data_IF_187762727901
#
_entry.id   IF_187762727901
#
_cell.length_a   1.000
_cell.length_b   1.000
_cell.length_c   1.000
_cell.angle_alpha   90.00
_cell.angle_beta   90.00
_cell.angle_gamma   90.00
#
_symmetry.space_group_name_H-M   'P 1'
#
loop_
_entity.id
_entity.type
_entity.pdbx_description
1 polymer ?
#
# COMPACT_ATOMS: atom_id res chain seq x y z
N UNK A 1 35.46 23.31 59.08
CA UNK A 1 34.27 23.55 58.70
C UNK A 1 33.98 23.76 56.99
N UNK A 2 33.65 22.03 57.10
CA UNK A 2 33.28 21.92 55.02
C UNK A 2 31.70 22.58 54.88
N UNK A 3 31.59 23.66 53.99
CA UNK A 3 31.01 24.05 53.46
C UNK A 3 30.16 23.60 52.68
N UNK A 4 28.83 23.28 52.81
CA UNK A 4 28.02 21.97 52.03
C UNK A 4 27.42 23.50 50.61
N UNK A 5 28.09 22.60 49.61
CA UNK A 5 27.11 23.13 48.21
C UNK A 5 25.71 23.21 48.20
N UNK A 6 25.11 23.98 47.59
CA UNK A 6 23.56 23.91 47.51
C UNK A 6 22.86 23.12 46.24
N UNK A 7 23.38 22.03 45.61
CA UNK A 7 22.97 21.35 44.44
C UNK A 7 21.30 22.35 43.82
N UNK A 8 21.09 23.08 43.05
CA UNK A 8 20.02 23.40 42.33
C UNK A 8 19.31 22.56 41.68
N UNK A 9 18.37 21.85 41.98
CA UNK A 9 17.19 21.24 41.15
C UNK A 9 16.82 21.76 39.96
N UNK A 10 16.99 21.29 39.14
CA UNK A 10 16.70 22.28 37.85
C UNK A 10 15.19 21.64 38.11
N UNK A 11 14.20 22.36 37.28
CA UNK A 11 12.92 22.62 37.29
C UNK A 11 12.83 21.22 35.89
N UNK A 12 12.18 20.64 36.17
CA UNK A 12 11.26 19.69 35.21
C UNK A 12 10.81 20.50 33.50
N UNK A 13 11.46 20.29 32.68
CA UNK A 13 10.93 21.28 31.79
C UNK A 13 8.81 20.56 31.27
N UNK A 14 8.37 21.67 31.10
CA UNK A 14 6.83 21.40 31.12
C UNK A 14 6.55 21.15 29.81
N UNK A 15 6.10 19.66 29.63
CA UNK A 15 6.11 19.07 28.42
C UNK A 15 4.25 19.40 27.91
N UNK A 16 4.26 20.25 26.70
CA UNK A 16 3.44 20.78 26.62
C UNK A 16 3.06 19.61 25.40
N UNK A 17 1.58 18.92 25.63
CA UNK A 17 1.14 17.63 24.78
C UNK A 17 -0.04 18.57 23.91
N UNK A 18 0.02 18.07 22.29
CA UNK A 18 -0.71 18.32 21.14
C UNK A 18 -1.55 17.01 20.98
N UNK A 19 -2.93 17.84 20.47
CA UNK A 19 -3.51 16.54 21.14
C UNK A 19 -3.97 17.21 18.85
N UNK A 20 -3.59 15.47 18.40
CA UNK A 20 -3.81 15.49 16.53
C UNK A 20 -4.92 14.26 16.42
N UNK A 21 -5.30 14.39 15.34
CA UNK A 21 -6.53 13.44 14.95
C UNK A 21 -5.42 12.60 14.74
N UNK A 22 -5.51 11.63 14.27
CA UNK A 22 -4.77 10.71 13.94
C UNK A 22 -5.31 9.55 12.91
N UNK A 23 -5.53 8.28 11.88
CA UNK A 23 -6.13 7.92 10.95
C UNK A 23 -6.08 6.71 12.04
N UNK A 24 -7.23 6.14 11.99
CA UNK A 24 -7.72 4.82 13.41
C UNK A 24 -7.34 3.73 12.01
N UNK A 25 -7.24 3.62 10.61
CA UNK A 25 -7.20 2.59 9.72
C UNK A 25 -5.49 2.47 9.35
N UNK A 26 -5.09 1.07 9.54
CA UNK A 26 -3.63 0.39 9.41
C UNK A 26 -4.00 -0.52 7.98
N UNK A 27 -4.15 0.23 6.98
CA UNK A 27 -3.95 -0.21 5.87
C UNK A 27 -2.45 -1.15 5.46
N UNK A 28 -2.52 -2.53 5.80
CA UNK A 28 -1.11 -3.20 5.52
C UNK A 28 -1.27 -4.14 4.42
N UNK A 29 -0.38 -4.36 4.24
CA UNK A 29 0.03 -5.50 3.21
C UNK A 29 -0.63 -6.74 3.42
N UNK A 30 -1.42 -7.79 3.22
CA UNK A 30 -1.26 -9.11 3.57
C UNK A 30 -0.25 -10.03 2.69
N UNK A 31 0.40 -10.52 4.05
CA UNK A 31 1.59 -11.35 3.75
C UNK A 31 1.16 -12.57 2.88
N UNK A 32 1.89 -13.12 2.05
CA UNK A 32 1.54 -14.36 1.21
C UNK A 32 2.15 -15.07 1.96
N UNK A 33 1.44 -16.94 1.99
CA UNK A 33 2.03 -17.76 2.87
C UNK A 33 3.31 -19.09 2.23
N UNK A 34 3.89 -19.07 3.36
CA UNK A 34 5.25 -20.16 2.65
C UNK A 34 5.12 -20.45 1.54
N UNK A 35 4.67 -21.68 1.38
CA UNK A 35 4.40 -22.86 -0.04
C UNK A 35 4.03 -21.89 -1.14
N UNK A 36 3.35 -20.96 -1.27
CA UNK A 36 2.48 -20.10 -2.41
C UNK A 36 3.36 -19.16 -2.34
N UNK A 37 4.18 -18.23 -1.54
CA UNK A 37 5.53 -17.59 -2.10
C UNK A 37 6.48 -18.05 -2.84
N UNK A 38 6.66 -19.40 -2.40
CA UNK A 38 7.61 -20.16 -3.18
C UNK A 38 7.42 -20.26 -4.25
N UNK A 39 6.41 -21.05 -4.53
CA UNK A 39 5.50 -21.30 -6.34
C UNK A 39 5.62 -19.96 -6.93
N UNK A 40 4.86 -18.80 -6.08
CA UNK A 40 5.34 -17.52 -6.97
C UNK A 40 6.29 -16.95 -7.45
N UNK A 41 7.29 -17.28 -6.79
CA UNK A 41 8.87 -17.07 -6.97
C UNK A 41 9.24 -17.70 -8.29
N UNK A 42 8.92 -19.01 -7.84
CA UNK A 42 9.28 -20.12 -8.43
C UNK A 42 9.09 -19.79 -10.11
N UNK A 43 7.55 -19.79 -10.27
CA UNK A 43 6.84 -19.83 -11.87
C UNK A 43 7.64 -18.59 -12.38
N UNK A 44 7.72 -17.58 -11.63
CA UNK A 44 8.48 -16.20 -12.17
C UNK A 44 9.52 -16.46 -12.76
N UNK A 45 10.47 -17.04 -11.85
CA UNK A 45 11.64 -17.52 -12.36
C UNK A 45 12.09 -17.80 -13.49
N UNK A 46 11.14 -18.76 -13.32
CA UNK A 46 11.33 -20.12 -14.75
C UNK A 46 10.35 -19.35 -15.90
N UNK A 47 9.72 -18.70 -15.74
CA UNK A 47 8.83 -18.31 -16.97
C UNK A 47 9.59 -17.15 -17.82
N UNK A 48 10.80 -16.04 -16.55
CA UNK A 48 11.62 -14.81 -17.54
C UNK A 48 12.68 -15.57 -17.53
N UNK A 49 13.19 -16.32 -17.28
CA UNK A 49 14.33 -17.12 -17.62
C UNK A 49 14.31 -17.81 -19.31
N UNK A 50 12.63 -18.44 -19.48
CA UNK A 50 12.45 -19.00 -20.58
C UNK A 50 11.92 -18.04 -21.62
N UNK A 51 11.84 -16.69 -21.24
CA UNK A 51 11.34 -15.39 -22.14
C UNK A 51 12.63 -14.72 -22.05
N UNK A 52 13.24 -14.69 -21.25
CA UNK A 52 14.84 -14.22 -21.90
C UNK A 52 14.93 -12.61 -21.90
N UNK A 53 14.27 -11.78 -20.95
CA UNK A 53 13.95 -10.39 -21.16
C UNK A 53 14.96 -9.94 -19.93
N UNK A 54 15.95 -9.50 -20.64
CA UNK A 54 16.83 -8.95 -19.66
C UNK A 54 17.25 -7.60 -20.72
N UNK A 55 17.71 -6.36 -19.24
CA UNK A 55 18.07 -4.80 -19.62
C UNK A 55 19.73 -4.78 -19.58
N UNK A 56 20.05 -4.54 -20.84
CA UNK A 56 21.69 -4.30 -21.08
C UNK A 56 22.13 -2.86 -20.70
N UNK A 57 22.74 -2.71 -19.69
CA UNK A 57 23.46 -1.32 -19.40
C UNK A 57 24.56 -1.32 -19.91
N UNK A 58 24.74 -0.43 -20.68
CA UNK A 58 26.09 0.73 -21.52
C UNK A 58 26.75 0.73 -20.25
N UNK A 59 27.93 0.17 -20.63
CA UNK A 59 28.80 0.61 -19.22
C UNK A 59 29.18 2.02 -19.51
N UNK A 60 28.87 2.23 -17.98
CA UNK A 60 29.03 3.58 -17.68
C UNK A 60 30.65 4.17 -17.89
N UNK A 61 30.53 5.19 -18.46
CA UNK A 61 31.80 5.60 -19.07
C UNK A 61 32.34 6.48 -17.77
N UNK A 62 33.13 6.22 -16.69
CA UNK A 62 33.95 6.91 -16.30
C UNK A 62 34.19 8.63 -16.72
N UNK A 63 33.14 9.66 -16.59
CA UNK A 63 34.48 10.77 -16.56
C UNK A 63 34.95 11.08 -16.21
N UNK A 64 36.66 10.89 -16.45
CA UNK A 64 37.89 11.29 -15.64
C UNK A 64 37.77 12.73 -15.71
N UNK A 65 37.41 13.07 -14.29
CA UNK A 65 37.61 14.50 -14.22
C UNK A 65 39.76 14.60 -14.82
N UNK A 66 39.56 15.67 -15.90
CA UNK A 66 40.21 16.47 -16.27
C UNK A 66 41.08 17.22 -15.19
N UNK A 67 41.50 16.83 -14.04
CA UNK A 67 42.20 18.05 -13.19
C UNK A 67 43.95 17.20 -13.35
N UNK A 68 44.49 18.46 -13.45
CA UNK A 68 46.35 17.96 -13.48
C UNK A 68 46.57 17.64 -14.81
N UNK A 69 46.53 18.57 -15.64
CA UNK A 69 48.12 18.46 -16.32
C UNK A 69 48.62 20.65 -16.96
N UNK A 70 48.34 21.93 -16.09
CA UNK A 70 48.87 22.97 -16.84
C UNK A 70 50.48 21.94 -16.20
N UNK A 71 51.58 21.97 -16.87
CA UNK A 71 52.95 22.34 -17.49
C UNK A 71 52.96 21.40 -18.24
N UNK A 72 53.82 22.15 -19.35
CA UNK A 72 55.20 21.74 -20.82
C UNK A 72 53.74 21.04 -21.45
N UNK A 73 53.83 21.62 -23.31
CA UNK A 73 55.19 23.00 -23.81
C UNK A 73 54.77 23.38 -24.89
N UNK A 74 55.00 24.02 -25.00
CA UNK A 74 55.42 24.85 -26.50
C UNK A 74 55.26 23.70 -27.53
N UNK A 75 55.61 24.07 -29.28
CA UNK A 75 56.01 23.39 -30.06
C UNK A 75 54.95 22.72 -31.62
N UNK A 76 54.58 23.64 -32.42
CA UNK A 76 54.81 23.10 -33.87
C UNK A 76 54.22 22.04 -34.36
N UNK A 77 53.54 22.22 -35.53
CA UNK A 77 53.22 21.52 -36.80
C UNK A 77 53.39 20.14 -37.25
N UNK A 78 52.23 19.99 -38.29
CA UNK A 78 52.10 19.09 -39.19
C UNK A 78 51.43 17.50 -39.22
N UNK A 79 50.16 17.73 -39.39
CA UNK A 79 49.81 16.50 -40.04
C UNK A 79 50.29 15.01 -40.28
N UNK A 80 49.88 14.21 -40.06
CA UNK A 80 49.18 12.63 -40.75
C UNK A 80 48.03 12.04 -40.08
N UNK A 81 47.05 12.15 -41.10
CA UNK A 81 46.26 10.55 -41.59
C UNK A 81 45.68 9.73 -40.98
N UNK A 82 44.38 9.82 -41.45
CA UNK A 82 43.48 8.84 -40.82
C UNK A 82 44.19 7.53 -40.64
N UNK A 83 43.72 6.29 -40.16
CA UNK A 83 43.43 5.11 -40.73
C UNK A 83 42.08 4.71 -40.23
N UNK A 84 41.52 4.25 -41.79
CA UNK A 84 40.49 3.34 -41.77
C UNK A 84 40.64 2.43 -41.17
N UNK A 85 40.12 1.71 -39.82
CA UNK A 85 40.24 0.20 -39.66
C UNK A 85 38.79 -0.08 -39.43
N UNK A 86 38.34 -0.56 -41.05
CA UNK A 86 37.40 -1.37 -40.85
C UNK A 86 37.88 -2.85 -40.11
N UNK A 87 37.21 -3.36 -39.07
CA UNK A 87 37.52 -4.79 -38.11
C UNK A 87 36.25 -5.04 -37.98
N UNK A 88 35.10 -5.82 -38.92
CA UNK A 88 34.70 -7.02 -38.58
C UNK A 88 33.77 -7.20 -37.33
N UNK A 89 32.45 -7.50 -37.84
CA UNK A 89 31.26 -8.16 -37.60
C UNK A 89 31.24 -8.52 -35.80
N UNK A 90 30.41 -7.57 -34.79
CA UNK A 90 30.26 -8.09 -33.83
C UNK A 90 29.42 -6.81 -33.40
N UNK A 91 28.33 -6.94 -33.47
CA UNK A 91 27.00 -5.22 -33.13
C UNK A 91 27.25 -6.05 -31.51
N UNK A 92 27.95 -4.88 -31.37
CA UNK A 92 27.43 -4.55 -29.75
C UNK A 92 26.12 -4.46 -29.50
N UNK A 93 25.95 -5.06 -28.28
CA UNK A 93 24.54 -5.32 -27.69
C UNK A 93 23.82 -3.66 -27.99
N UNK A 94 23.24 -3.24 -28.71
CA UNK A 94 22.50 -1.88 -28.16
C UNK A 94 22.08 -1.48 -26.71
N UNK A 95 22.32 -0.97 -26.17
CA UNK A 95 21.71 -0.31 -24.64
C UNK A 95 20.25 -0.21 -24.75
N UNK A 96 19.66 -1.03 -24.10
CA UNK A 96 18.26 -0.92 -24.18
C UNK A 96 17.80 -2.20 -23.15
N UNK A 97 15.99 -2.26 -23.78
CA UNK A 97 15.83 -3.60 -23.25
C UNK A 97 15.94 -5.01 -24.65
N UNK A 98 16.42 -6.10 -23.78
CA UNK A 98 16.18 -7.36 -25.16
C UNK A 98 15.35 -7.36 -26.16
N UNK A 99 14.01 -7.05 -25.68
CA UNK A 99 12.46 -7.32 -26.45
C UNK A 99 11.75 -6.42 -25.38
N UNK A 100 11.12 -5.01 -26.93
CA UNK A 100 10.38 -4.29 -26.32
C UNK A 100 9.05 -4.57 -26.29
N UNK A 101 8.24 -5.39 -27.44
CA UNK A 101 6.94 -5.94 -27.05
C UNK A 101 6.70 -6.46 -25.76
N UNK A 102 7.68 -7.51 -25.13
CA UNK A 102 7.56 -8.17 -24.45
C UNK A 102 7.49 -7.04 -22.75
N UNK A 103 8.77 -6.15 -22.83
CA UNK A 103 9.14 -5.03 -21.99
C UNK A 103 7.51 -4.66 -21.60
N UNK A 104 6.62 -3.90 -23.18
CA UNK A 104 5.42 -3.07 -22.75
C UNK A 104 4.04 -4.12 -22.07
N UNK A 105 4.58 -5.24 -21.72
CA UNK A 105 3.44 -5.70 -20.93
C UNK A 105 3.57 -5.84 -19.36
N UNK A 106 4.77 -5.47 -19.23
CA UNK A 106 5.36 -5.79 -17.94
C UNK A 106 5.56 -3.93 -17.09
N UNK A 107 5.15 -3.61 -16.10
CA UNK A 107 5.19 -2.26 -15.17
C UNK A 107 6.35 -2.73 -14.45
N UNK A 108 7.55 -2.17 -14.64
CA UNK A 108 8.68 -2.52 -13.23
C UNK A 108 8.77 -1.17 -12.37
N UNK A 109 9.12 -1.10 -11.32
CA UNK A 109 9.22 -0.31 -10.14
C UNK A 109 7.85 0.30 -9.85
N UNK A 110 8.08 1.16 -8.57
CA UNK A 110 6.86 1.88 -8.49
C UNK A 110 6.25 3.22 -9.34
N UNK A 111 6.93 3.93 -10.28
CA UNK A 111 6.27 4.65 -10.76
C UNK A 111 5.58 3.81 -11.81
N UNK A 112 6.08 3.36 -12.80
CA UNK A 112 5.32 2.66 -13.72
C UNK A 112 3.58 1.76 -13.41
N UNK A 113 3.92 0.88 -12.15
CA UNK A 113 2.86 0.12 -11.27
C UNK A 113 2.10 1.27 -11.09
N UNK A 114 1.54 2.39 -10.19
CA UNK A 114 0.86 3.53 -9.89
C UNK A 114 0.38 4.27 -11.23
N UNK A 115 1.23 4.49 -12.46
CA UNK A 115 0.73 4.86 -13.55
C UNK A 115 -0.28 3.73 -14.17
N UNK A 116 -0.12 2.43 -14.56
CA UNK A 116 -0.41 1.32 -14.55
C UNK A 116 -2.02 1.12 -14.11
N UNK A 117 -2.01 0.95 -12.84
CA UNK A 117 -3.03 1.12 -11.79
C UNK A 117 -4.10 2.20 -12.04
N UNK A 118 -3.44 3.67 -12.10
CA UNK A 118 -4.19 4.62 -12.59
C UNK A 118 -5.19 4.52 -13.80
N UNK A 119 -4.38 3.90 -14.89
CA UNK A 119 -5.44 3.90 -16.32
C UNK A 119 -6.00 2.74 -16.09
N UNK A 120 -5.88 1.26 -14.56
CA UNK A 120 -6.84 0.21 -14.77
C UNK A 120 -5.88 -1.10 -16.02
N UNK A 121 -5.13 -0.63 -16.27
CA UNK A 121 -4.07 -1.11 -16.94
C UNK A 121 -3.62 -3.07 -16.32
N UNK A 122 -3.62 -2.91 -15.52
CA UNK A 122 -2.71 -4.15 -14.85
C UNK A 122 -3.96 -5.21 -14.52
N UNK A 123 -3.24 -6.76 -14.40
CA UNK A 123 -3.92 -7.72 -14.36
C UNK A 123 -3.57 -8.48 -12.39
N UNK A 124 -2.46 -7.82 -12.54
CA UNK A 124 -1.48 -8.39 -11.20
C UNK A 124 -0.39 -7.45 -10.80
N UNK A 125 -0.35 -7.87 -9.58
CA UNK A 125 1.03 -6.73 -8.95
C UNK A 125 1.38 -7.47 -8.11
N UNK A 126 2.79 -7.09 -7.62
CA UNK A 126 3.60 -7.81 -6.31
C UNK A 126 4.42 -6.99 -6.38
N UNK A 127 4.36 -6.58 -4.86
CA UNK A 127 5.08 -6.00 -4.29
C UNK A 127 6.05 -6.55 -3.37
N UNK A 128 7.66 -6.27 -3.68
CA UNK A 128 8.36 -6.85 -2.67
C UNK A 128 8.84 -6.01 -1.38
N UNK A 129 9.03 -6.97 0.02
CA UNK A 129 8.78 -6.98 1.42
C UNK A 129 9.96 -6.14 1.78
N UNK A 130 10.81 -5.86 0.55
CA UNK A 130 12.21 -4.96 1.07
C UNK A 130 12.22 -3.56 0.62
N UNK A 131 10.94 -3.17 0.20
CA UNK A 131 11.04 -2.11 0.12
C UNK A 131 11.15 -0.93 1.48
N UNK A 132 12.06 -0.02 1.61
CA UNK A 132 12.15 0.89 2.62
C UNK A 132 12.12 2.75 2.12
N UNK A 133 11.18 3.60 2.92
CA UNK A 133 10.13 3.07 3.63
C UNK A 133 9.19 2.50 3.41
N UNK A 134 8.56 1.58 4.45
CA UNK A 134 7.09 1.05 3.73
C UNK A 134 6.01 1.60 3.21
N UNK A 135 6.31 2.77 3.51
CA UNK A 135 5.10 3.96 3.11
C UNK A 135 5.13 4.39 1.36
N UNK A 136 6.52 3.76 0.97
CA UNK A 136 6.58 4.05 -0.94
C UNK A 136 5.76 3.22 -1.37
N UNK A 137 5.32 2.02 -0.41
CA UNK A 137 4.29 0.96 -1.09
C UNK A 137 3.06 1.39 -0.65
N UNK A 138 2.76 1.70 0.47
CA UNK A 138 1.23 1.78 1.14
C UNK A 138 0.32 1.87 0.06
N UNK A 139 0.83 3.14 -0.55
CA UNK A 139 -0.59 3.75 -1.69
C UNK A 139 -1.14 2.83 -2.74
N UNK A 140 -0.09 1.97 -3.21
CA UNK A 140 -0.52 0.59 -3.89
C UNK A 140 -1.75 -0.16 -3.25
N UNK A 141 -1.95 -0.08 -2.28
CA UNK A 141 -2.98 -1.11 -1.65
C UNK A 141 -4.54 -0.58 -1.65
N UNK A 142 -4.80 1.24 -1.43
CA UNK A 142 -6.24 1.14 -1.90
C UNK A 142 -5.79 1.97 -3.51
N UNK A 143 -5.28 1.75 -4.50
CA UNK A 143 -5.25 1.86 -5.66
C UNK A 143 -5.32 1.07 -6.56
N UNK A 144 -5.25 -0.30 -6.07
CA UNK A 144 -5.16 -1.74 -6.34
C UNK A 144 -6.54 -2.19 -5.90
N UNK A 145 -7.47 -1.84 -4.38
CA UNK A 145 -8.58 -2.37 -4.06
C UNK A 145 -9.56 -1.34 -4.95
N UNK A 146 -9.54 0.10 -5.66
CA UNK A 146 -10.13 0.75 -5.97
C UNK A 146 -10.40 0.08 -7.90
N UNK A 147 -9.49 -0.52 -8.35
CA UNK A 147 -10.00 -1.34 -9.67
C UNK A 147 -9.60 -2.77 -9.60
N UNK A 148 -9.93 -3.30 -8.10
CA UNK A 148 -10.57 -4.71 -8.01
C UNK A 148 -9.46 -5.23 -8.71
N UNK A 149 -7.35 -4.47 -8.66
CA UNK A 149 -6.71 -5.42 -9.07
C UNK A 149 -6.30 -6.28 -7.94
N UNK A 150 -5.99 -7.86 -8.00
CA UNK A 150 -4.79 -8.68 -7.41
C UNK A 150 -3.56 -8.22 -6.90
N UNK A 151 -3.59 -7.84 -5.54
CA UNK A 151 -1.84 -7.27 -5.44
C UNK A 151 -1.44 -7.99 -3.96
N UNK A 152 -0.39 -8.20 -4.15
CA UNK A 152 0.08 -9.11 -3.04
C UNK A 152 1.29 -9.21 -2.30
N UNK A 153 1.87 -8.84 -0.85
CA UNK A 153 3.42 -8.37 -0.98
C UNK A 153 4.19 -9.78 -0.81
N UNK A 154 5.01 -9.86 -1.59
CA UNK A 154 5.99 -11.02 -1.72
C UNK A 154 7.59 -10.76 -1.42
N UNK A 155 7.72 -11.26 0.02
CA UNK A 155 9.40 -11.19 0.00
C UNK A 155 10.03 -11.83 -0.94
N UNK A 156 11.88 -11.27 -0.72
CA UNK A 156 12.58 -11.68 -1.75
C UNK A 156 12.93 -11.73 -3.21
N UNK A 157 11.60 -11.03 -3.52
CA UNK A 157 11.17 -10.64 -5.09
C UNK A 157 11.83 -9.69 -5.59
N UNK A 158 12.40 -9.00 -5.28
CA UNK A 158 13.57 -8.24 -6.11
C UNK A 158 14.88 -9.19 -5.88
N UNK A 159 15.60 -9.65 -5.22
CA UNK A 159 16.48 -10.64 -5.35
C UNK A 159 16.44 -11.87 -6.14
N UNK A 160 15.30 -12.61 -6.27
CA UNK A 160 15.20 -13.40 -7.22
C UNK A 160 15.40 -12.86 -8.97
N UNK A 161 14.11 -12.02 -8.92
CA UNK A 161 13.77 -11.54 -10.52
C UNK A 161 14.49 -10.51 -11.04
N UNK A 162 15.42 -9.38 -10.18
CA UNK A 162 16.06 -8.49 -10.89
C UNK A 162 17.17 -8.56 -11.73
N UNK A 163 18.18 -9.69 -10.85
CA UNK A 163 19.27 -10.53 -11.60
C UNK A 163 18.83 -10.66 -13.36
N UNK A 164 17.69 -11.57 -13.14
CA UNK A 164 17.23 -12.65 -14.50
C UNK A 164 17.05 -10.89 -15.46
N UNK A 165 16.29 -10.10 -14.89
CA UNK A 165 15.85 -8.56 -15.81
C UNK A 165 17.07 -8.07 -16.04
N UNK A 166 18.48 -7.97 -15.47
CA UNK A 166 19.36 -7.04 -15.88
C UNK A 166 19.37 -5.53 -14.76
N UNK A 167 18.64 -5.83 -13.56
CA UNK A 167 18.27 -4.40 -12.80
C UNK A 167 18.90 -4.69 -11.78
N UNK A 168 19.18 -3.92 -11.20
CA UNK A 168 19.44 -3.87 -9.40
C UNK A 168 18.84 -3.96 -8.65
N UNK A 169 17.36 -3.40 -9.27
CA UNK A 169 16.33 -3.80 -8.15
C UNK A 169 15.09 -3.48 -8.50
N UNK A 170 13.90 -4.39 -7.63
CA UNK A 170 12.58 -4.90 -8.07
C UNK A 170 11.49 -4.85 -7.14
N UNK A 171 11.19 -3.14 -7.04
CA UNK A 171 10.27 -3.43 -5.59
C UNK A 171 8.81 -3.36 -5.49
N UNK A 172 8.19 -3.52 -7.16
CA UNK A 172 7.27 -3.37 -7.54
C UNK A 172 7.01 -3.91 -8.86
N UNK A 173 6.24 -5.04 -9.27
CA UNK A 173 6.36 -5.46 -10.72
C UNK A 173 5.03 -5.24 -10.99
N UNK A 174 4.21 -5.52 -11.80
CA UNK A 174 2.98 -5.46 -12.37
C UNK A 174 2.62 -6.27 -13.64
N UNK A 175 1.81 -7.15 -14.25
CA UNK A 175 1.28 -7.66 -15.16
C UNK A 175 0.35 -6.85 -16.15
N UNK A 176 0.24 -6.31 -17.29
CA UNK A 176 -0.69 -5.74 -17.89
C UNK A 176 -1.54 -6.43 -18.79
N UNK A 177 -2.78 -5.88 -18.68
CA UNK A 177 -4.01 -6.68 -19.05
C UNK A 177 -3.63 -7.40 -20.52
N UNK A 178 -2.65 -6.74 -21.58
CA UNK A 178 -2.28 -7.90 -22.76
C UNK A 178 -0.89 -8.41 -22.61
N UNK A 179 -0.73 -9.13 -21.50
CA UNK A 179 0.76 -9.41 -21.27
C UNK A 179 0.46 -11.40 -21.77
N UNK A 180 0.32 -11.43 -22.74
CA UNK A 180 0.12 -12.96 -23.66
C UNK A 180 0.98 -13.68 -23.11
N UNK A 181 2.61 -13.32 -23.44
CA UNK A 181 3.24 -13.80 -22.59
C UNK A 181 3.31 -14.47 -21.37
N UNK A 182 2.62 -13.85 -19.94
CA UNK A 182 2.70 -13.88 -18.98
C UNK A 182 1.20 -14.65 -18.32
N UNK A 183 0.33 -14.73 -19.24
CA UNK A 183 -1.05 -15.19 -19.12
C UNK A 183 -1.36 -16.42 -18.31
N UNK A 184 -0.50 -17.44 -18.36
CA UNK A 184 -0.10 -18.46 -17.62
C UNK A 184 -0.45 -18.50 -16.26
N UNK A 185 1.08 -17.63 -16.05
CA UNK A 185 1.79 -17.60 -14.68
C UNK A 185 0.83 -16.79 -13.99
N UNK A 186 0.42 -15.45 -15.08
CA UNK A 186 -0.73 -14.85 -14.05
C UNK A 186 -1.91 -15.71 -13.04
N UNK A 187 -2.36 -16.75 -14.48
CA UNK A 187 -4.09 -16.99 -14.05
C UNK A 187 -3.07 -18.14 -12.65
N UNK A 188 -1.82 -18.54 -12.83
CA UNK A 188 -1.81 -19.82 -11.58
C UNK A 188 -1.62 -18.33 -10.54
N UNK A 189 -0.74 -17.32 -10.17
CA UNK A 189 -0.31 -17.18 -9.35
C UNK A 189 -1.90 -16.31 -8.76
N UNK A 190 -2.72 -15.53 -9.26
CA UNK A 190 -3.88 -15.01 -8.73
C UNK A 190 -4.72 -16.09 -7.55
N UNK A 191 -5.02 -16.89 -7.93
CA UNK A 191 -5.94 -17.39 -6.71
C UNK A 191 -4.83 -18.04 -5.20
N UNK A 192 -3.87 -17.59 -5.38
CA UNK A 192 -2.91 -17.75 -4.27
C UNK A 192 -2.48 -16.71 -3.78
N UNK A 193 -3.26 -15.49 -4.15
CA UNK A 193 -3.08 -14.21 -3.52
C UNK A 193 -3.95 -13.73 -2.44
N UNK A 194 -3.93 -13.44 -1.14
CA UNK A 194 -4.83 -13.09 -0.29
C UNK A 194 -5.63 -11.66 -0.60
N UNK A 195 -6.97 -11.88 -1.05
CA UNK A 195 -7.38 -10.30 -1.06
C UNK A 195 -7.43 -9.04 -0.70
N UNK A 196 -6.56 -8.28 -0.44
CA UNK A 196 -6.18 -6.83 0.50
C UNK A 196 -7.89 -6.47 0.41
N UNK A 197 -7.88 -6.04 2.03
CA UNK A 197 -9.14 -5.23 2.54
C UNK A 197 -8.26 -3.89 2.61
N UNK A 198 -9.24 -2.86 2.41
CA UNK A 198 -9.61 -1.62 2.37
C UNK A 198 -10.99 -1.06 3.23
N UNK A 199 -11.05 -0.88 4.59
CA UNK A 199 -12.14 -0.67 5.33
C UNK A 199 -13.11 0.79 4.35
N UNK A 200 -13.32 1.57 3.49
CA UNK A 200 -13.96 2.24 3.00
C UNK A 200 -14.56 1.61 1.51
N UNK A 201 -13.67 0.38 1.14
CA UNK A 201 -13.70 0.33 -0.29
C UNK A 201 -14.66 -1.23 -0.23
N UNK A 202 -16.17 -0.91 -0.41
CA UNK A 202 -16.95 -1.77 -0.23
C UNK A 202 -16.53 -3.10 -1.69
N UNK A 203 -15.67 -4.08 -1.52
CA UNK A 203 -15.47 -5.19 -2.68
C UNK A 203 -16.80 -5.89 -2.96
N UNK A 204 -17.29 -5.58 -3.82
CA UNK A 204 -18.82 -6.07 -4.38
C UNK A 204 -18.85 -7.82 -4.73
N UNK A 205 -17.73 -8.40 -4.04
CA UNK A 205 -17.63 -10.28 -4.43
C UNK A 205 -17.36 -10.72 -3.10
N UNK A 206 -17.67 -10.07 -1.82
CA UNK A 206 -17.51 -10.81 -0.73
C UNK A 206 -18.78 -11.07 -0.30
N UNK A 207 -19.75 -11.23 -0.63
CA UNK A 207 -21.38 -11.58 -0.30
C UNK A 207 -21.26 -12.98 -0.54
N UNK A 208 -20.40 -13.83 -0.15
CA UNK A 208 -19.89 -15.20 0.36
C UNK A 208 -19.28 -16.18 1.30
N UNK A 209 -19.31 -16.10 2.70
CA UNK A 209 -18.91 -16.71 3.52
C UNK A 209 -19.32 -16.41 4.95
N UNK A 210 -20.54 -15.48 5.48
CA UNK A 210 -20.35 -15.85 6.60
C UNK A 210 -22.19 -15.87 6.78
N UNK A 211 -23.01 -16.94 6.14
CA UNK A 211 -24.01 -17.98 6.51
C UNK A 211 -23.78 -19.30 6.45
N UNK A 212 -23.20 -19.45 7.10
CA UNK A 212 -22.85 -21.19 7.69
C UNK A 212 -22.54 -21.29 9.41
N UNK A 213 -22.77 -20.77 10.11
CA UNK A 213 -22.17 -21.17 11.37
C UNK A 213 -23.40 -20.84 12.71
N UNK A 214 -24.44 -21.34 11.84
CA UNK A 214 -25.29 -21.57 13.19
C UNK A 214 -26.47 -22.61 12.75
N UNK A 215 -25.98 -24.01 12.50
CA UNK A 215 -27.24 -24.87 12.50
C UNK A 215 -26.71 -26.16 13.15
N UNK A 216 -27.78 -26.19 14.80
CA UNK A 216 -28.21 -27.25 15.22
C UNK A 216 -28.93 -26.89 16.00
N UNK A 217 -30.57 -26.70 16.20
CA UNK A 217 -31.09 -27.91 16.47
C UNK A 217 -32.06 -27.51 17.84
N UNK A 218 -32.93 -27.34 17.90
CA UNK A 218 -34.25 -28.42 18.49
C UNK A 218 -35.55 -27.34 18.42
N UNK A 219 -36.59 -28.06 17.03
CA UNK A 219 -37.94 -27.82 17.18
C UNK A 219 -38.63 -27.93 18.39
N UNK A 220 -39.56 -27.05 18.71
CA UNK A 220 -41.07 -27.52 18.82
C UNK A 220 -42.38 -25.85 18.73
N UNK A 221 -42.87 -25.96 17.77
CA UNK A 221 -44.33 -25.90 17.39
C UNK A 221 -45.32 -24.74 18.39
N UNK A 222 -45.58 -23.94 17.35
CA UNK A 222 -46.59 -23.46 16.94
C UNK A 222 -48.20 -22.91 17.85
N UNK A 223 -49.37 -22.26 17.82
CA UNK A 223 -49.37 -20.44 18.60
C UNK A 223 -50.62 -20.26 18.74
N UNK A 224 -50.69 -19.19 19.40
CA UNK A 224 -52.01 -18.46 19.63
C UNK A 224 -52.30 -17.05 19.89
N UNK A 225 -52.87 -16.27 18.95
CA UNK A 225 -54.13 -14.84 19.52
C UNK A 225 -53.86 -13.86 20.39
N UNK A 226 -53.59 -13.11 19.94
CA UNK A 226 -54.58 -11.49 20.47
C UNK A 226 -54.64 -11.52 21.64
N UNK A 227 -54.38 -9.92 21.80
CA UNK A 227 -55.45 -8.83 22.60
C UNK A 227 -54.63 -8.01 22.85
N UNK A 228 -54.78 -6.49 22.23
CA UNK A 228 -54.40 -5.15 23.25
C UNK A 228 -56.13 -4.91 24.07
N UNK A 229 -56.14 -3.44 24.53
CA UNK A 229 -55.47 -1.86 24.93
C UNK A 229 -55.90 -1.83 25.91
N UNK A 230 -55.48 -0.37 26.91
CA UNK A 230 -55.00 0.67 26.54
C UNK A 230 -54.32 1.18 27.67
N UNK A 231 -53.26 2.24 27.19
CA UNK A 231 -53.51 3.50 28.34
C UNK A 231 -52.21 4.03 28.62
N UNK A 232 -52.28 5.41 27.94
CA UNK A 232 -51.58 6.68 28.84
C UNK A 232 -50.49 7.35 28.17
N UNK A 233 -50.43 8.59 27.30
CA UNK A 233 -49.45 9.65 26.90
C UNK A 233 -48.85 10.22 28.45
N UNK A 234 -47.25 10.56 28.34
CA UNK A 234 -47.30 12.65 28.03
C UNK A 234 -46.32 12.80 27.05
N UNK A 235 -46.22 13.51 26.41
CA UNK A 235 -45.78 14.85 25.86
C UNK A 235 -44.55 14.90 25.72
N UNK A 236 -43.80 15.18 24.52
CA UNK A 236 -42.79 16.17 24.78
C UNK A 236 -41.84 16.02 22.92
N UNK A 237 -42.88 17.13 22.71
CA UNK A 237 -42.78 17.16 21.32
C UNK A 237 -41.28 18.02 21.09
N UNK A 238 -39.96 17.45 20.71
CA UNK A 238 -38.49 17.36 19.84
C UNK A 238 -39.65 17.16 18.24
N UNK A 239 -38.84 18.36 18.24
CA UNK A 239 -39.38 18.55 16.55
C UNK A 239 -38.66 17.40 15.42
N UNK A 240 -39.68 17.06 14.80
CA UNK A 240 -39.52 15.43 13.90
C UNK A 240 -38.43 17.01 12.95
N UNK A 241 -37.24 16.16 12.56
CA UNK A 241 -36.79 16.87 11.09
C UNK A 241 -37.19 15.74 9.84
N UNK A 242 -38.00 16.28 9.20
CA UNK A 242 -38.45 15.31 8.04
C UNK A 242 -37.12 14.76 7.18
N UNK A 243 -37.83 13.25 7.27
CA UNK A 243 -36.55 12.31 6.60
C UNK A 243 -36.57 12.73 5.15
N UNK A 244 -35.34 13.76 5.16
CA UNK A 244 -35.44 13.91 3.14
C UNK A 244 -34.84 12.83 2.93
N UNK A 245 -35.13 12.38 2.15
CA UNK A 245 -34.98 11.10 0.77
C UNK A 245 -33.44 10.78 0.82
N UNK A 246 -33.42 9.97 0.91
CA UNK A 246 -31.95 8.83 1.05
C UNK A 246 -32.17 9.00 -0.06
N UNK A 247 -30.60 8.78 -0.90
CA UNK A 247 -30.46 8.00 -2.04
C UNK A 247 -29.78 6.61 -1.33
N UNK A 248 -30.48 5.74 -1.90
CA UNK A 248 -29.80 4.25 -1.38
C UNK A 248 -28.65 3.64 -1.04
N UNK A 249 -28.42 3.78 0.56
CA UNK A 249 -27.22 3.87 1.71
C UNK A 249 -27.77 2.02 2.06
N UNK A 250 -28.12 1.20 1.31
CA UNK A 250 -28.99 -0.13 2.01
C UNK A 250 -27.33 -0.96 2.34
N UNK A 251 -26.19 -0.71 1.98
CA UNK A 251 -25.04 -1.17 2.13
C UNK A 251 -23.73 -0.30 2.99
N UNK A 252 -23.93 0.73 3.37
CA UNK A 252 -23.32 1.34 4.41
C UNK A 252 -23.36 0.83 5.68
N UNK A 253 -22.14 0.58 6.19
CA UNK A 253 -21.75 -0.25 7.57
C UNK A 253 -20.73 0.61 8.15
N UNK A 254 -21.37 1.21 9.42
CA UNK A 254 -20.19 2.21 10.03
C UNK A 254 -19.79 1.37 11.07
N UNK A 255 -17.88 1.22 10.84
CA UNK A 255 -17.18 1.29 11.76
C UNK A 255 -17.66 1.83 13.20
N UNK A 256 -17.05 1.31 14.44
CA UNK A 256 -16.86 1.82 15.65
C UNK A 256 -15.49 2.25 15.48
N UNK A 257 -15.61 3.60 15.74
CA UNK A 257 -14.24 4.76 16.07
C UNK A 257 -13.48 4.18 17.56
N UNK A 258 -12.21 3.89 17.33
CA UNK A 258 -11.72 3.55 19.00
C UNK A 258 -11.25 4.96 19.61
N UNK A 259 -11.74 5.96 20.18
CA UNK A 259 -11.51 6.74 20.67
C UNK A 259 -10.40 6.95 21.97
N UNK A 260 -9.32 7.28 21.35
CA UNK A 260 -7.99 7.20 22.24
C UNK A 260 -8.13 7.76 23.76
N UNK A 261 -9.13 8.90 23.94
CA UNK A 261 -9.30 10.03 24.80
C UNK A 261 -9.88 10.95 24.62
N UNK A 262 -11.32 10.82 25.66
CA UNK A 262 -11.83 12.05 25.59
C UNK A 262 -12.00 12.97 25.99
N UNK A 263 -11.84 14.23 25.61
CA UNK A 263 -11.00 15.10 26.55
C UNK A 263 -12.43 16.41 26.51
N UNK A 264 -12.41 17.00 27.41
CA UNK A 264 -13.53 17.84 27.84
C UNK A 264 -13.42 19.34 26.85
N UNK A 265 -14.27 19.82 26.35
CA UNK A 265 -14.17 20.85 24.97
C UNK A 265 -13.74 22.09 25.90
N UNK A 266 -12.08 22.43 25.51
CA UNK A 266 -11.77 23.27 26.71
C UNK A 266 -12.51 25.17 26.76
N UNK A 267 -13.29 25.10 25.40
CA UNK A 267 -14.13 26.34 25.38
C UNK A 267 -15.48 26.13 26.55
N UNK A 268 -16.04 24.84 26.68
CA UNK A 268 -17.01 24.53 27.32
C UNK A 268 -16.87 25.21 28.82
N UNK A 269 -17.53 26.10 29.35
CA UNK A 269 -17.58 26.73 31.06
C UNK A 269 -19.02 25.80 31.44
N UNK A 270 -17.93 24.95 32.23
CA UNK A 270 -18.72 24.23 33.11
C UNK A 270 -19.81 25.22 33.84
N UNK A 271 -20.98 25.01 34.29
CA UNK A 271 -21.90 25.31 34.93
C UNK A 271 -21.54 24.37 36.50
N UNK A 272 -21.24 25.47 37.44
CA UNK A 272 -20.94 24.92 38.72
C UNK A 272 -22.21 24.22 39.01
N UNK A 273 -21.96 22.77 40.08
CA UNK A 273 -23.01 21.98 40.76
C UNK A 273 -23.73 22.33 41.51
N UNK A 274 -25.34 22.57 41.00
CA UNK A 274 -26.29 23.23 42.25
C UNK A 274 -26.02 22.81 43.44
N UNK A 275 -25.54 23.46 44.13
CA UNK A 275 -25.15 23.15 45.60
C UNK A 275 -27.15 22.60 46.62
N UNK A 276 -26.72 21.66 46.51
CA UNK A 276 -28.12 20.94 47.64
C UNK A 276 -28.34 21.64 49.00
N UNK A 277 -29.52 22.58 48.66
CA UNK A 277 -30.51 22.96 50.13
C UNK A 277 -29.91 21.80 50.93
N UNK A 278 -29.15 22.29 52.00
CA UNK A 278 -29.32 21.18 53.30
C UNK A 278 -30.96 21.60 53.98
N UNK A 279 -31.68 20.50 54.08
CA UNK A 279 -32.72 20.37 54.94
C UNK A 279 -32.56 21.03 55.97
N UNK A 280 -32.97 21.95 56.89
CA UNK A 280 -33.12 22.30 58.01
C UNK A 280 -34.11 21.42 58.88
N UNK A 281 -33.35 20.95 60.17
CA UNK A 281 -34.33 20.23 60.59
C UNK A 281 -35.29 20.99 61.72
#
# INVERSE_FOLDING_TARGET
VIQRGTASLRKAKKINVKISLDDPYVIQWKAIEGDDMHFILQTLEERIKHIGLKKIEAPRKKRRSATKKQMAREGDIASSELPKEEETEGSRPEPGWSDLNIRRQLAIGINEVTKALEKNELILMLVCKSAKPDMITSHLIPLSASRATPAGQVPRLSETIAPLLGLSSVLALGFKRQSDKFTEVVEAIIPKIPALEVPWIIQYGAEQSVADAHSDSSETQDPEQLAEPPGEEPASQKRKRAESNQPGFSNVVLQPLKIKKLLPNPNKIKKPPRKKRKALS
#
